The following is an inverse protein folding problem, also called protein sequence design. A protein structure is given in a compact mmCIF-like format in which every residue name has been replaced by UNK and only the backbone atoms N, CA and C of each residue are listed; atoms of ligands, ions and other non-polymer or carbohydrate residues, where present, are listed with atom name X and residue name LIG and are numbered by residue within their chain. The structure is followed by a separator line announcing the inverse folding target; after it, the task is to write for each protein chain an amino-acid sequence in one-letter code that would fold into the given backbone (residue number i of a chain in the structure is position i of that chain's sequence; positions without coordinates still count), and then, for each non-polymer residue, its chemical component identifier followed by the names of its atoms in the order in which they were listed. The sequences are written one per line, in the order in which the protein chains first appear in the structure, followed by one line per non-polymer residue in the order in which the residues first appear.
data_IF_672044685487
#
_entry.id   IF_672044685487
#
_cell.length_a   1.000
_cell.length_b   1.000
_cell.length_c   1.000
_cell.angle_alpha   90.00
_cell.angle_beta   90.00
_cell.angle_gamma   90.00
#
_symmetry.space_group_name_H-M   'P 1'
#
loop_
_entity.id
_entity.type
_entity.pdbx_description
1 polymer ?
#
# COMPACT_ATOMS: atom_id res chain seq x y z
N UNK A 1 2.07 -4.99 -7.01
CA UNK A 1 3.39 -4.40 -7.35
C UNK A 1 4.13 -3.69 -5.82
N UNK A 2 3.54 -2.10 -5.67
CA UNK A 2 4.33 -2.13 -4.90
C UNK A 2 4.50 -2.23 -3.74
N UNK A 3 3.28 -2.41 -3.07
CA UNK A 3 3.26 -3.53 -1.72
C UNK A 3 4.12 -4.71 -1.43
N UNK A 4 4.01 -5.65 -2.79
CA UNK A 4 4.35 -6.89 -3.20
C UNK A 4 6.07 -6.68 -2.97
N UNK A 5 6.60 -5.51 -3.60
CA UNK A 5 8.07 -5.58 -3.84
C UNK A 5 8.83 -4.56 -2.42
N UNK A 6 8.14 -3.63 -1.88
CA UNK A 6 8.48 -3.44 -0.04
C UNK A 6 8.18 -4.68 0.38
N UNK A 7 7.46 -5.75 0.67
CA UNK A 7 7.36 -6.64 1.37
C UNK A 7 8.57 -7.46 1.19
N UNK A 8 8.75 -8.01 -0.24
CA UNK A 8 9.90 -8.64 -0.51
C UNK A 8 11.17 -7.95 -0.38
N UNK A 9 11.16 -6.76 -0.07
CA UNK A 9 12.41 -6.20 -0.10
C UNK A 9 12.83 -6.36 1.57
N UNK A 10 12.25 -5.49 2.01
CA UNK A 10 12.38 -4.89 3.36
C UNK A 10 11.63 -6.24 4.68
N UNK A 11 10.89 -7.21 4.10
CA UNK A 11 10.33 -8.27 4.97
C UNK A 11 9.90 -7.19 6.22
N UNK A 12 8.84 -6.43 6.03
CA UNK A 12 8.48 -5.61 7.39
C UNK A 12 7.52 -6.40 8.40
N UNK A 13 7.50 -6.19 9.48
CA UNK A 13 6.37 -6.81 10.76
C UNK A 13 4.68 -6.22 10.43
N UNK A 14 4.64 -5.06 9.66
CA UNK A 14 3.80 -4.15 9.44
C UNK A 14 4.25 -3.11 8.14
N UNK A 15 3.16 -2.91 7.48
CA UNK A 15 3.23 -1.68 6.53
C UNK A 15 2.00 -1.57 6.01
N UNK A 16 1.39 -0.31 5.85
CA UNK A 16 0.37 0.49 5.03
C UNK A 16 1.27 1.46 3.79
N UNK A 17 0.46 2.08 2.98
CA UNK A 17 0.39 2.41 1.52
C UNK A 17 -0.76 3.38 1.58
N UNK A 18 -0.94 4.35 1.26
CA UNK A 18 -1.53 5.11 0.47
C UNK A 18 -1.35 5.82 -1.05
N UNK A 19 -2.26 5.48 -1.44
CA UNK A 19 -1.82 6.15 -2.79
C UNK A 19 -3.14 7.41 -3.03
N UNK A 20 -2.63 8.44 -2.88
CA UNK A 20 -3.61 9.42 -3.47
C UNK A 20 -3.50 10.39 -4.38
N UNK A 21 -4.40 10.20 -5.56
CA UNK A 21 -4.26 10.41 -6.60
C UNK A 21 -5.18 11.81 -6.95
N UNK A 22 -4.20 12.68 -7.38
CA UNK A 22 -5.07 13.75 -8.26
C UNK A 22 -6.47 13.74 -8.87
N UNK A 23 -7.28 14.64 -8.75
CA UNK A 23 -8.64 14.35 -9.55
C UNK A 23 -8.57 14.71 -10.56
N UNK A 24 -9.45 13.55 -11.78
CA UNK A 24 -10.03 13.45 -13.14
C UNK A 24 -11.49 13.41 -12.71
N UNK A 25 -11.78 14.10 -13.74
CA UNK A 25 -13.32 14.31 -14.52
C UNK A 25 -14.07 14.61 -12.93
N UNK A 26 -13.58 15.73 -12.11
CA UNK A 26 -14.33 15.52 -10.82
C UNK A 26 -14.06 14.46 -9.57
N UNK A 27 -13.71 13.31 -9.92
CA UNK A 27 -13.43 12.14 -9.66
C UNK A 27 -11.72 12.18 -8.30
N UNK A 28 -11.90 12.02 -7.48
CA UNK A 28 -10.57 11.76 -6.58
C UNK A 28 -10.63 10.60 -5.95
N UNK A 29 -9.13 9.64 -6.22
CA UNK A 29 -8.98 8.48 -5.86
C UNK A 29 -8.06 8.10 -4.77
N UNK A 30 -8.47 7.82 -3.79
CA UNK A 30 -7.43 7.24 -2.96
C UNK A 30 -7.47 6.22 -2.75
N UNK A 31 -6.31 4.81 -2.62
CA UNK A 31 -6.10 3.36 -2.66
C UNK A 31 -5.23 3.34 -1.28
N UNK A 32 -5.88 2.72 -0.74
CA UNK A 32 -4.93 2.15 0.71
C UNK A 32 -4.90 0.45 0.69
N UNK A 33 -3.83 0.56 1.22
CA UNK A 33 -3.18 -1.22 1.29
C UNK A 33 -2.35 -1.31 2.32
N UNK A 34 -2.83 -2.89 3.16
CA UNK A 34 -1.79 -2.89 4.04
C UNK A 34 -1.25 -4.38 4.42
N UNK A 35 -0.51 -4.90 4.72
CA UNK A 35 0.69 -5.95 5.14
C UNK A 35 0.36 -6.17 6.76
N UNK A 36 0.44 -7.28 7.06
CA UNK A 36 1.00 -7.57 8.38
C UNK A 36 1.51 -8.75 8.02
N UNK A 37 2.67 -9.24 8.92
CA UNK A 37 2.58 -10.30 9.06
C UNK A 37 2.18 -11.30 10.38
N UNK A 38 1.85 -12.41 9.11
CA UNK A 38 1.39 -12.98 10.47
C UNK A 38 2.44 -14.15 11.03
N UNK A 39 2.33 -13.84 12.41
CA UNK A 39 3.35 -14.50 13.32
C UNK A 39 2.78 -16.14 13.19
N UNK A 40 3.60 -17.34 13.15
CA UNK A 40 2.90 -18.68 13.57
C UNK A 40 2.87 -18.64 14.47
#
# INVERSE_FOLDING_TARGET
QILDDFVAAADPLEVSIRGDFNPRGNVHTVVEVEHQKVNP
#
